data_IF_822553423527
#
_entry.id   IF_822553423527
#
_cell.length_a   1.000
_cell.length_b   1.000
_cell.length_c   1.000
_cell.angle_alpha   90.00
_cell.angle_beta   90.00
_cell.angle_gamma   90.00
#
_symmetry.space_group_name_H-M   'P 1'
#
loop_
_entity.id
_entity.type
_entity.pdbx_description
1 polymer ?
#
# COMPACT_ATOMS: atom_id res chain seq x y z
N UNK A 1 -0.76 -1.84 17.66
CA UNK A 1 -2.28 -1.89 17.59
C UNK A 1 -1.97 -1.02 15.53
N UNK A 2 -1.96 -1.90 14.83
CA UNK A 2 -1.86 -1.21 12.98
C UNK A 2 -3.46 -0.91 12.75
N UNK A 3 -3.27 0.68 12.19
CA UNK A 3 -4.61 1.44 12.34
C UNK A 3 -4.85 1.97 10.94
N UNK A 4 -3.81 1.35 10.02
CA UNK A 4 -3.94 2.07 8.59
C UNK A 4 -3.20 0.95 8.03
N UNK A 5 -2.98 1.34 6.71
CA UNK A 5 -2.30 0.55 5.64
C UNK A 5 -0.69 0.74 5.43
N UNK A 6 0.57 0.70 5.37
CA UNK A 6 1.76 0.48 5.10
C UNK A 6 2.38 0.66 4.45
N UNK A 7 3.39 0.95 3.86
CA UNK A 7 3.65 0.02 2.72
C UNK A 7 4.18 -1.54 2.90
N UNK A 8 4.43 -1.88 3.64
CA UNK A 8 4.94 -3.40 4.26
C UNK A 8 3.46 -4.33 4.15
N UNK A 9 2.09 -3.74 3.97
CA UNK A 9 1.35 -4.45 3.94
C UNK A 9 1.15 -5.12 2.63
N UNK A 10 1.85 -4.47 1.36
CA UNK A 10 1.73 -4.95 0.00
C UNK A 10 3.11 -6.36 0.03
N UNK A 11 3.78 -6.83 1.14
CA UNK A 11 4.18 -8.24 1.08
C UNK A 11 3.41 -8.99 1.73
N UNK A 12 1.85 -8.73 1.74
CA UNK A 12 1.01 -10.01 2.25
C UNK A 12 -0.12 -9.97 0.89
N UNK A 13 -0.42 -11.27 0.89
CA UNK A 13 -1.83 -11.85 0.02
C UNK A 13 -2.70 -11.13 0.13
N UNK A 14 -3.28 -10.87 -0.33
CA UNK A 14 -2.94 -10.88 -2.46
C UNK A 14 -2.17 -10.28 -3.42
N UNK A 15 -1.95 -9.05 -2.48
CA UNK A 15 -0.88 -8.47 -3.23
C UNK A 15 0.94 -8.97 -3.31
N UNK A 16 1.10 -9.73 -2.22
CA UNK A 16 2.56 -10.77 -2.80
C UNK A 16 2.23 -11.39 -3.95
N UNK A 17 1.16 -12.31 -4.00
CA UNK A 17 0.69 -13.40 -5.34
C UNK A 17 0.91 -12.45 -6.47
N UNK A 18 0.81 -10.99 -6.25
CA UNK A 18 0.51 -10.11 -7.94
C UNK A 18 2.30 -9.42 -7.72
N UNK A 19 3.23 -9.68 -7.00
CA UNK A 19 3.94 -9.16 -6.89
C UNK A 19 4.75 -8.30 -6.01
N UNK A 20 3.57 -7.56 -4.47
CA UNK A 20 3.87 -7.21 -3.77
C UNK A 20 4.59 -6.01 -3.87
N UNK A 21 5.06 -5.38 -2.63
CA UNK A 21 5.63 -3.91 -2.54
C UNK A 21 6.48 -3.53 -3.61
N UNK A 22 7.19 -4.72 -4.28
CA UNK A 22 8.30 -4.67 -5.60
C UNK A 22 7.24 -3.88 -7.07
N UNK A 23 6.32 -4.20 -6.93
CA UNK A 23 5.23 -4.16 -8.45
C UNK A 23 4.30 -2.79 -7.96
N UNK A 24 4.61 -2.76 -6.80
CA UNK A 24 3.31 -1.29 -6.16
C UNK A 24 4.32 -0.29 -6.42
N UNK A 25 5.77 -0.48 -6.11
CA UNK A 25 6.70 0.72 -6.24
C UNK A 25 6.97 0.90 -8.07
N UNK A 26 6.60 -0.45 -9.13
CA UNK A 26 6.91 -0.19 -10.24
C UNK A 26 5.40 0.90 -11.01
N UNK A 27 4.01 0.56 -10.23
CA UNK A 27 3.21 1.31 -11.07
C UNK A 27 3.15 2.49 -10.39
N UNK A 28 3.56 2.98 -9.01
CA UNK A 28 3.03 4.05 -8.39
C UNK A 28 4.54 5.01 -8.17
N UNK A 29 5.48 4.30 -8.23
CA UNK A 29 6.76 5.24 -7.89
C UNK A 29 6.69 5.91 -6.45
N UNK A 30 7.10 7.39 -6.93
CA UNK A 30 7.35 8.21 -6.00
C UNK A 30 5.97 8.70 -4.98
N UNK A 31 5.11 8.28 -6.18
CA UNK A 31 3.39 8.65 -5.76
C UNK A 31 2.44 7.77 -4.83
N UNK A 32 3.43 5.99 -4.18
CA UNK A 32 3.21 5.44 -3.12
C UNK A 32 2.77 5.96 -2.54
N UNK A 33 3.24 6.77 -1.26
CA UNK A 33 3.11 7.49 -0.26
C UNK A 33 1.64 8.01 -0.26
N UNK A 34 1.59 9.00 -1.05
CA UNK A 34 0.26 9.81 -1.25
C UNK A 34 -0.98 9.07 -1.48
N UNK A 35 -0.68 7.97 -2.09
CA UNK A 35 -1.74 6.44 -2.64
C UNK A 35 -2.46 6.29 -1.02
N UNK A 36 -1.13 5.67 -0.36
CA UNK A 36 -0.94 4.99 0.82
C UNK A 36 -1.96 6.04 1.85
N UNK A 37 -1.85 7.52 1.93
CA UNK A 37 -2.28 8.31 2.77
C UNK A 37 -3.71 8.18 2.39
N UNK A 38 -4.32 8.75 0.88
CA UNK A 38 -5.32 8.85 0.75
C UNK A 38 -6.73 7.82 0.96
N UNK A 39 -5.46 5.94 0.26
CA UNK A 39 -6.43 5.33 1.02
C UNK A 39 -7.10 4.82 2.71
N UNK A 40 -5.77 5.39 3.64
CA UNK A 40 -5.80 5.75 4.93
C UNK A 40 -7.04 6.55 5.63
N UNK A 41 -6.81 7.82 5.01
CA UNK A 41 -8.18 8.70 5.10
C UNK A 41 -9.17 8.64 4.61
N UNK A 42 -9.34 7.82 3.48
CA UNK A 42 -10.34 6.87 3.25
C UNK A 42 -11.14 5.42 4.09
N UNK A 43 -10.24 5.06 4.76
CA UNK A 43 -10.34 4.25 5.57
C UNK A 43 -11.57 4.65 6.69
N UNK A 44 -10.27 5.86 7.34
CA UNK A 44 -10.57 6.55 9.08
C UNK A 44 -11.84 7.32 8.73
N UNK A 45 -12.66 7.33 7.45
CA UNK A 45 -14.19 8.14 7.53
C UNK A 45 -15.08 7.29 8.05
#
# INVERSE_FOLDING_TARGET
MNRGIEPDDFEYAPFAQEGGLGRVYQLFGDELNTLIEQLNESLAA
#
